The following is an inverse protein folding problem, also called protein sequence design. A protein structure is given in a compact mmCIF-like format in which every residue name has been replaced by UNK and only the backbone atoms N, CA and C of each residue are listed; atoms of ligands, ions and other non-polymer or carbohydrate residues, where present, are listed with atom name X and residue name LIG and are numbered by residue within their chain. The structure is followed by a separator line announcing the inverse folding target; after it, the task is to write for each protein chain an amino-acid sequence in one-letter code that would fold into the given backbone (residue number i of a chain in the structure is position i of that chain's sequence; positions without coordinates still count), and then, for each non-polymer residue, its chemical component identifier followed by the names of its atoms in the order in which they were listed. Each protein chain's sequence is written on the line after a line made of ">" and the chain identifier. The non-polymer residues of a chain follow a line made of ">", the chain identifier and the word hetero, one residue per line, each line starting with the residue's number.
data_IF_806996822007
#
_entry.id   IF_806996822007
#
_cell.length_a   1.000
_cell.length_b   1.000
_cell.length_c   1.000
_cell.angle_alpha   90.00
_cell.angle_beta   90.00
_cell.angle_gamma   90.00
#
_symmetry.space_group_name_H-M   'P 1'
#
loop_
_entity.id
_entity.type
_entity.pdbx_description
1 polymer ?
#
# COMPACT_ATOMS: atom_id res chain seq x y z
N UNK A 1 -8.88 1.62 8.57
CA UNK A 1 -8.71 1.71 7.23
C UNK A 1 -8.64 1.00 6.00
N UNK A 2 -10.29 1.00 5.37
CA UNK A 2 -10.30 0.22 4.51
C UNK A 2 -9.12 0.22 2.54
N UNK A 3 -8.13 -0.68 3.28
CA UNK A 3 -7.64 -0.50 1.27
C UNK A 3 -8.56 -2.11 0.58
N UNK A 4 -9.21 -2.85 1.45
CA UNK A 4 -9.57 -4.53 0.46
C UNK A 4 -10.87 -3.71 -0.12
N UNK A 5 -10.50 -3.85 -1.73
CA UNK A 5 -11.37 -3.57 -2.71
C UNK A 5 -13.22 -3.95 -2.08
N UNK A 6 -14.26 -3.53 -1.81
CA UNK A 6 -15.41 -3.73 -1.53
C UNK A 6 -16.44 -4.64 -2.22
N UNK A 7 -15.53 -5.12 -3.58
CA UNK A 7 -16.59 -5.61 -4.64
C UNK A 7 -15.78 -6.91 -4.71
N UNK A 8 -14.25 -6.85 -4.84
CA UNK A 8 -13.58 -8.35 -4.80
C UNK A 8 -12.87 -8.49 -3.22
N UNK A 9 -12.70 -7.69 -2.66
CA UNK A 9 -12.13 -8.29 -1.17
C UNK A 9 -10.45 -8.18 -1.70
N UNK A 10 -10.10 -7.79 -2.62
CA UNK A 10 -8.31 -7.41 -3.04
C UNK A 10 -7.86 -6.50 -2.39
N UNK A 11 -6.94 -6.88 -1.82
CA UNK A 11 -6.04 -5.39 -1.64
C UNK A 11 -5.14 -4.89 -2.52
N UNK A 12 -5.82 -4.75 -3.64
CA UNK A 12 -5.14 -3.86 -4.74
C UNK A 12 -5.71 -2.52 -5.11
N UNK A 13 -5.68 -1.52 -4.17
CA UNK A 13 -5.97 -0.25 -4.98
C UNK A 13 -4.82 0.84 -4.95
N UNK A 14 -5.23 1.51 -5.95
CA UNK A 14 -4.45 3.06 -6.16
C UNK A 14 -5.40 4.24 -5.68
N UNK A 15 -4.76 5.40 -6.05
CA UNK A 15 -5.54 6.73 -5.62
C UNK A 15 -6.20 6.74 -7.08
N UNK A 16 -7.03 7.07 -6.81
CA UNK A 16 -8.41 7.95 -8.26
C UNK A 16 -8.14 9.47 -8.46
N UNK A 17 -7.96 9.50 -9.85
CA UNK A 17 -7.98 11.06 -9.63
C UNK A 17 -9.55 11.45 -9.20
N UNK A 18 -8.96 12.88 -8.66
CA UNK A 18 -9.71 13.89 -8.16
C UNK A 18 -10.86 14.19 -9.36
N UNK A 19 -12.16 14.04 -9.23
CA UNK A 19 -12.96 14.81 -10.37
C UNK A 19 -13.94 16.19 -10.07
N UNK A 20 -13.49 16.67 -9.25
CA UNK A 20 -14.29 17.89 -8.65
C UNK A 20 -13.73 18.48 -7.21
N UNK A 21 -14.21 20.14 -7.13
CA UNK A 21 -12.94 20.77 -5.95
C UNK A 21 -14.20 20.18 -4.63
N UNK A 22 -15.05 19.49 -4.77
CA UNK A 22 -15.64 18.94 -3.47
C UNK A 22 -14.76 17.57 -3.30
N UNK A 23 -14.06 16.93 -4.20
CA UNK A 23 -12.78 15.84 -3.86
C UNK A 23 -12.06 16.16 -3.38
N UNK A 24 -11.85 17.86 -3.72
CA UNK A 24 -10.27 18.28 -3.69
C UNK A 24 -10.46 18.88 -2.10
N UNK A 25 -11.87 19.47 -1.49
CA UNK A 25 -12.04 19.61 -0.12
C UNK A 25 -11.85 18.88 0.77
N UNK A 26 -12.44 17.29 0.62
CA UNK A 26 -12.39 16.13 1.42
C UNK A 26 -11.07 15.61 1.30
N UNK A 27 -9.93 15.50 0.30
CA UNK A 27 -8.42 15.62 0.35
C UNK A 27 -8.17 15.89 1.46
N UNK A 28 -8.45 17.87 1.96
CA UNK A 28 -7.63 18.22 2.97
C UNK A 28 -8.10 17.84 4.25
N UNK A 29 -9.62 17.24 4.14
CA UNK A 29 -9.72 16.38 5.67
C UNK A 29 -9.55 15.34 5.47
N UNK A 30 -8.41 14.71 4.90
CA UNK A 30 -7.76 13.44 4.73
C UNK A 30 -8.74 12.20 4.23
N UNK A 31 -9.68 12.75 3.40
CA UNK A 31 -10.13 11.76 2.70
C UNK A 31 -9.73 11.64 1.08
N UNK A 32 -9.83 10.03 0.65
CA UNK A 32 -9.31 9.70 -0.40
C UNK A 32 -9.70 8.98 -1.13
N UNK A 33 -10.16 9.17 -2.45
CA UNK A 33 -10.65 8.32 -3.77
C UNK A 33 -9.82 7.32 -4.20
N UNK A 34 -9.75 6.06 -3.91
CA UNK A 34 -9.17 4.70 -4.35
C UNK A 34 -9.94 4.20 -5.35
N UNK A 35 -9.41 3.40 -6.57
CA UNK A 35 -10.03 2.82 -7.04
C UNK A 35 -9.17 1.24 -7.18
N UNK A 36 -9.72 0.25 -7.18
CA UNK A 36 -9.22 -0.96 -7.35
C UNK A 36 -8.53 -1.34 -8.61
N UNK A 37 -7.47 -1.82 -8.89
CA UNK A 37 -6.87 -2.09 -9.97
C UNK A 37 -7.55 -3.41 -10.90
N UNK A 38 -7.99 -3.97 -10.29
CA UNK A 38 -8.64 -5.38 -10.66
C UNK A 38 -10.44 -5.40 -11.42
N UNK A 39 -10.83 -4.57 -10.53
CA UNK A 39 -12.35 -4.52 -10.84
C UNK A 39 -12.97 -3.28 -10.96
N UNK A 40 -11.80 -1.97 -10.97
CA UNK A 40 -12.17 -0.63 -11.31
C UNK A 40 -13.20 0.43 -10.38
N UNK A 41 -13.64 -0.54 -9.42
CA UNK A 41 -14.50 -0.11 -8.34
C UNK A 41 -14.01 0.96 -7.73
N UNK A 42 -14.42 1.95 -7.74
CA UNK A 42 -13.90 3.04 -7.02
C UNK A 42 -14.85 3.72 -5.56
N UNK A 43 -14.27 3.67 -4.65
CA UNK A 43 -14.63 3.71 -3.13
C UNK A 43 -13.92 4.78 -1.99
N UNK A 44 -14.36 5.42 -1.20
CA UNK A 44 -13.59 6.58 -0.31
C UNK A 44 -12.89 6.24 1.16
N UNK A 45 -11.58 6.12 1.27
CA UNK A 45 -10.77 5.45 2.74
C UNK A 45 -10.63 7.56 3.04
N UNK A 46 -10.71 6.90 4.66
CA UNK A 46 -10.35 8.39 5.73
C UNK A 46 -8.94 8.02 5.89
N UNK A 47 -8.04 8.92 5.96
CA UNK A 47 -7.12 8.86 6.52
C UNK A 47 -7.03 8.70 7.95
N UNK A 48 -7.68 9.11 8.81
CA UNK A 48 -7.81 9.36 9.93
C UNK A 48 -8.49 7.85 11.09
N UNK A 49 -8.89 7.14 9.87
CA UNK A 49 -9.28 5.78 10.66
C UNK A 49 -7.82 5.03 11.56
N UNK A 50 -8.22 4.06 12.61
CA UNK A 50 -7.11 3.35 13.26
C UNK A 50 -5.77 4.06 13.51
N UNK A 51 -5.46 5.42 13.66
CA UNK A 51 -4.32 5.79 14.20
C UNK A 51 -3.92 5.83 12.68
N UNK A 52 -4.07 5.71 11.50
CA UNK A 52 -3.01 5.10 10.63
C UNK A 52 -2.28 6.43 10.41
N UNK A 53 -3.17 7.80 10.78
CA UNK A 53 -2.48 9.34 10.59
C UNK A 53 -1.07 9.28 10.84
N UNK A 54 -0.96 8.51 12.49
CA UNK A 54 0.51 8.53 12.73
C UNK A 54 1.68 7.53 11.88
N UNK A 55 1.58 7.03 10.69
CA UNK A 55 2.27 6.61 9.99
C UNK A 55 2.83 7.15 8.70
N UNK A 56 3.99 7.22 8.30
CA UNK A 56 4.21 7.22 6.33
C UNK A 56 3.03 6.51 5.83
N UNK A 57 3.02 6.77 4.82
CA UNK A 57 2.17 6.25 3.27
C UNK A 57 2.74 6.38 2.38
N UNK A 58 2.60 5.13 1.77
CA UNK A 58 2.41 5.42 0.10
C UNK A 58 1.62 6.54 -0.38
N UNK A 59 2.44 7.58 -1.24
CA UNK A 59 1.46 8.94 -1.57
C UNK A 59 0.71 7.65 -3.23
N UNK A 60 1.21 6.65 -3.42
CA UNK A 60 0.71 6.20 -4.99
C UNK A 60 -0.65 5.41 -4.65
N UNK A 61 -0.30 4.33 -3.49
CA UNK A 61 -1.33 2.95 -3.05
C UNK A 61 -1.57 3.14 -1.94
N UNK A 62 -1.89 4.15 -0.85
CA UNK A 62 -1.88 4.91 -0.08
C UNK A 62 -1.42 3.60 1.42
N UNK A 63 -0.97 2.12 0.80
CA UNK A 63 -1.03 0.99 1.63
C UNK A 63 0.76 1.95 2.60
N UNK A 64 0.71 1.56 3.92
CA UNK A 64 1.58 1.21 4.96
C UNK A 64 2.33 0.01 5.10
N UNK A 65 2.61 -0.76 3.97
CA UNK A 65 3.79 -2.07 3.78
C UNK A 65 4.92 -1.24 2.70
N UNK A 66 6.08 -0.39 4.05
CA UNK A 66 6.57 0.38 3.74
C UNK A 66 7.94 -0.38 4.06
N UNK A 67 9.21 0.00 3.61
CA UNK A 67 10.58 -0.66 3.45
C UNK A 67 11.50 0.69 3.21
N UNK A 68 12.78 0.88 3.83
CA UNK A 68 13.73 1.58 3.41
C UNK A 68 14.49 1.20 1.84
N UNK A 69 14.86 1.70 1.05
CA UNK A 69 16.14 2.22 0.07
C UNK A 69 16.94 2.85 0.39
N UNK A 70 18.37 2.15 -0.17
CA UNK A 70 19.34 2.49 -0.03
C UNK A 70 19.74 4.13 -0.77
N UNK A 71 20.64 5.05 -0.21
CA UNK A 71 21.15 6.07 -1.34
C UNK A 71 21.89 5.90 -2.61
N UNK A 72 22.43 4.36 -2.23
CA UNK A 72 23.46 3.81 -3.25
C UNK A 72 23.22 3.64 -4.42
N UNK A 73 21.86 3.00 -4.35
CA UNK A 73 21.13 2.22 -5.66
C UNK A 73 20.19 3.03 -6.50
N UNK A 74 19.80 4.36 -6.04
CA UNK A 74 18.69 5.12 -6.04
C UNK A 74 19.04 6.70 -6.04
N UNK A 75 19.03 7.74 -7.59
CA UNK A 75 19.30 8.77 -7.34
C UNK A 75 17.60 9.72 -7.16
N UNK A 76 17.57 9.74 -6.16
CA UNK A 76 16.30 10.90 -5.72
C UNK A 76 16.03 11.98 -6.00
N UNK A 77 15.16 12.78 -7.18
CA UNK A 77 14.67 13.78 -7.10
C UNK A 77 15.11 15.22 -6.32
N UNK A 78 15.38 16.28 -6.82
CA UNK A 78 16.37 17.42 -5.97
C UNK A 78 15.26 17.68 -4.44
N UNK A 79 14.03 17.69 -5.02
CA UNK A 79 12.50 17.54 -3.52
C UNK A 79 12.53 16.73 -2.62
N UNK A 80 13.08 15.23 -3.01
CA UNK A 80 13.39 14.21 -2.15
C UNK A 80 14.37 14.34 -1.28
N UNK A 81 15.31 15.00 -1.93
CA UNK A 81 16.97 15.18 -1.30
C UNK A 81 16.60 16.48 -0.27
N UNK A 82 15.83 17.49 -0.35
CA UNK A 82 15.87 18.58 0.00
C UNK A 82 14.92 18.26 1.79
N UNK A 83 14.25 16.87 1.19
CA UNK A 83 13.35 16.60 2.64
C UNK A 83 14.35 15.24 3.54
N UNK A 84 15.01 14.47 2.91
CA UNK A 84 16.03 13.94 3.56
C UNK A 84 17.08 14.96 4.19
N UNK A 85 17.44 16.06 3.36
CA UNK A 85 18.50 16.91 4.01
C UNK A 85 17.93 17.49 5.43
N UNK A 86 16.74 17.56 5.35
CA UNK A 86 15.56 18.04 6.75
C UNK A 86 15.54 17.11 8.04
N UNK A 87 16.09 15.61 7.52
CA UNK A 87 15.34 14.81 8.80
C UNK A 87 14.33 13.66 8.12
N UNK A 88 14.15 13.70 6.68
CA UNK A 88 13.08 12.50 6.48
C UNK A 88 13.76 11.72 6.33
N UNK A 89 12.75 10.03 6.96
CA UNK A 89 13.20 8.96 6.34
C UNK A 89 13.00 9.08 4.80
N UNK A 90 14.25 7.81 4.27
CA UNK A 90 14.21 7.31 2.72
C UNK A 90 12.70 6.05 2.91
N UNK A 91 11.70 6.02 2.52
CA UNK A 91 10.81 4.98 2.46
C UNK A 91 10.55 4.36 0.85
N UNK A 92 10.32 3.30 0.72
CA UNK A 92 9.93 2.95 -0.07
C UNK A 92 8.82 1.33 -0.22
N UNK A 93 7.73 1.96 -1.22
CA UNK A 93 6.25 1.25 -0.73
C UNK A 93 6.74 -0.75 -1.42
N UNK A 94 6.66 -1.65 -0.64
CA UNK A 94 6.74 -2.65 -0.74
C UNK A 94 5.73 -3.26 -2.44
N UNK A 95 4.79 -2.54 -2.24
CA UNK A 95 3.60 -3.54 -3.17
C UNK A 95 3.49 -2.21 -4.59
N UNK A 96 3.87 -1.25 -4.57
CA UNK A 96 3.56 -0.44 -5.91
C UNK A 96 5.05 0.26 -6.29
N UNK A 97 6.31 -0.31 -5.49
CA UNK A 97 8.10 0.29 -5.60
C UNK A 97 7.91 1.34 -5.69
N UNK A 98 6.92 2.64 -5.11
CA UNK A 98 7.52 3.87 -5.46
C UNK A 98 8.35 4.28 -4.03
N UNK A 99 9.41 5.24 -4.64
CA UNK A 99 9.97 5.65 -3.38
C UNK A 99 10.41 7.20 -2.95
N UNK A 100 9.98 7.28 -1.83
CA UNK A 100 9.50 8.99 -1.33
C UNK A 100 10.45 9.22 0.29
N UNK A 101 10.22 10.51 0.20
CA UNK A 101 10.29 10.63 1.75
C UNK A 101 9.56 10.96 2.52
N UNK A 102 9.74 11.40 3.60
CA UNK A 102 8.62 10.86 5.22
C UNK A 102 9.35 11.33 6.24
N UNK A 103 8.75 12.36 7.14
CA UNK A 103 9.12 12.41 8.76
C UNK A 103 8.69 11.53 9.18
N UNK A 104 7.24 11.03 8.85
CA UNK A 104 6.26 9.96 9.78
C UNK A 104 7.28 8.74 9.66
N UNK A 105 7.39 8.38 10.55
CA UNK A 105 7.84 6.82 11.20
C UNK A 105 6.99 5.66 10.43
N UNK A 106 7.32 4.59 9.79
CA UNK A 106 6.81 3.37 9.28
C UNK A 106 5.94 2.86 10.47
N UNK A 107 5.36 1.94 10.21
CA UNK A 107 4.31 1.27 11.30
C UNK A 107 5.07 -0.03 10.89
N UNK A 108 5.28 0.03 12.42
CA UNK A 108 6.48 -1.44 12.54
C UNK A 108 5.67 -2.55 11.26
N UNK A 109 6.81 -3.44 10.74
CA UNK A 109 6.31 -4.10 9.95
C UNK A 109 5.25 -5.54 11.19
N UNK A 110 4.51 -5.73 10.30
CA UNK A 110 4.07 -7.07 10.33
C UNK A 110 5.09 -7.74 10.32
N UNK A 111 5.91 -8.48 10.79
CA UNK A 111 7.12 -9.45 11.09
C UNK A 111 6.13 -10.35 9.73
N UNK A 112 6.58 -10.79 8.18
CA UNK A 112 6.29 -12.26 8.30
C UNK A 112 6.70 -13.30 8.86
N UNK A 113 5.53 -13.42 9.78
CA UNK A 113 5.26 -14.81 9.75
C UNK A 113 4.11 -15.07 9.07
N UNK A 114 4.86 -15.64 7.71
CA UNK A 114 4.20 -16.97 7.24
C UNK A 114 2.65 -16.33 7.37
N UNK A 115 1.63 -15.76 6.13
CA UNK A 115 1.21 -16.71 5.02
C UNK A 115 2.26 -17.62 4.62
N UNK A 116 1.67 -18.96 5.90
CA UNK A 116 1.11 -20.05 5.53
C UNK A 116 -0.36 -19.41 5.24
N UNK A 117 0.02 -19.89 3.79
CA UNK A 117 -0.80 -20.15 3.42
C UNK A 117 -1.72 -21.22 3.66
N UNK A 118 -3.11 -21.71 3.71
CA UNK A 118 -3.62 -22.95 3.94
C UNK A 118 -3.45 -23.40 2.25
N UNK A 119 -2.64 -23.77 2.11
CA UNK A 119 -3.08 -24.74 0.56
C UNK A 119 -4.10 -25.43 0.85
N UNK A 120 -5.15 -24.97 -0.16
CA UNK A 120 -6.32 -25.45 0.28
C UNK A 120 -6.42 -26.90 -0.35
N UNK A 121 -7.10 -27.99 0.49
CA UNK A 121 -6.90 -29.15 0.31
C UNK A 121 -7.39 -29.48 -1.02
N UNK A 122 -8.08 -28.94 -1.98
CA UNK A 122 -8.15 -29.15 -3.17
C UNK A 122 -7.20 -29.42 -4.32
N UNK A 123 -5.90 -29.22 -3.81
CA UNK A 123 -4.14 -29.60 -4.34
C UNK A 123 -4.06 -30.51 -4.10
N UNK A 124 -4.39 -31.05 -3.31
CA UNK A 124 -3.38 -32.53 -2.42
C UNK A 124 -4.37 -33.66 -3.25
N UNK A 125 -5.56 -33.99 -3.30
CA UNK A 125 -6.40 -34.89 -4.12
C UNK A 125 -5.88 -35.09 -5.49
N UNK A 126 -5.11 -34.21 -6.40
CA UNK A 126 -4.86 -34.35 -7.68
C UNK A 126 -3.69 -35.19 -7.77
N UNK A 127 -2.74 -35.43 -6.47
CA UNK A 127 -1.29 -36.21 -7.18
C UNK A 127 -1.38 -37.47 -6.70
N UNK A 128 -2.07 -38.15 -6.38
CA UNK A 128 -2.78 -39.31 -5.42
C UNK A 128 -3.10 -40.38 -6.71
N UNK A 129 -3.89 -39.92 -7.35
CA UNK A 129 -4.15 -40.54 -8.17
C UNK A 129 -3.33 -40.57 -9.60
N UNK A 130 -2.40 -40.78 -9.59
CA UNK A 130 -1.29 -40.67 -11.00
C UNK A 130 -0.19 -41.55 -10.57
N UNK A 131 -0.76 -42.86 -9.51
CA UNK A 131 0.71 -43.52 -8.96
C UNK A 131 0.40 -45.23 -8.71
N UNK A 132 -0.38 -45.46 -9.26
CA UNK A 132 -1.42 -46.83 -10.22
C UNK A 132 -1.63 -47.40 -10.67
N UNK A 133 -1.37 -46.61 -12.52
CA UNK A 133 -1.34 -46.99 -13.55
C UNK A 133 -0.12 -47.04 -14.76
#
# INVERSE_FOLDING_TARGET
>A
MQLSCPKCGVRDARIAHRRGIGEALRGLVGWYPLRCRRCDTRWETSAWAERAWRYARCPRCYRQDLTYWSETHYNPPFSVRFWLALGATHIRCAACRYNFASFKPRKERFERKHQDRPVTAAEATVEVDRKDG
#
